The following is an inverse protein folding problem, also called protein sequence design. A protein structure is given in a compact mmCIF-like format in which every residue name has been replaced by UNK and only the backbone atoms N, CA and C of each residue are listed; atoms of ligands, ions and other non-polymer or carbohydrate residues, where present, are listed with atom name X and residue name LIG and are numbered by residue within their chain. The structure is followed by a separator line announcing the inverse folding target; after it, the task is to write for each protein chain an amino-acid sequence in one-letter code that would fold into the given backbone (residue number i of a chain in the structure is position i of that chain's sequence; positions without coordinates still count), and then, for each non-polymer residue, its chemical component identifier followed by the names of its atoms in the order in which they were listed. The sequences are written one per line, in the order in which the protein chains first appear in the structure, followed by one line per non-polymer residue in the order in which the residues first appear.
data_IF_184516910800
#
_entry.id   IF_184516910800
#
_cell.length_a   1.000
_cell.length_b   1.000
_cell.length_c   1.000
_cell.angle_alpha   90.00
_cell.angle_beta   90.00
_cell.angle_gamma   90.00
#
_symmetry.space_group_name_H-M   'P 1'
#
loop_
_entity.id
_entity.type
_entity.pdbx_description
1 polymer ?
#
# COMPACT_ATOMS: atom_id res chain seq x y z
N UNK A 1 -4.31 33.34 24.07
CA UNK A 1 -4.41 32.00 24.05
C UNK A 1 -3.53 31.58 24.89
N UNK A 2 -3.99 30.99 26.06
CA UNK A 2 -2.94 30.58 27.39
C UNK A 2 -2.05 29.86 27.15
N UNK A 3 -0.41 30.15 26.95
CA UNK A 3 0.73 29.04 26.61
C UNK A 3 0.70 27.46 26.90
N UNK A 4 0.19 28.01 28.57
CA UNK A 4 0.29 26.95 29.27
C UNK A 4 -1.08 25.63 28.94
N UNK A 5 -2.24 26.20 28.33
CA UNK A 5 -2.67 25.50 27.42
C UNK A 5 -2.62 24.38 26.43
N UNK A 6 -2.25 25.35 25.67
CA UNK A 6 -1.61 24.87 24.05
C UNK A 6 -0.40 23.28 24.44
N UNK A 7 0.28 23.91 25.05
CA UNK A 7 1.16 22.86 25.52
C UNK A 7 0.79 22.04 26.46
N UNK A 8 -0.20 21.89 27.02
CA UNK A 8 -0.69 20.61 28.07
C UNK A 8 -1.99 20.11 26.99
N UNK A 9 -2.02 20.36 25.77
CA UNK A 9 -2.67 19.32 24.83
C UNK A 9 -1.75 18.49 23.79
N UNK A 10 -0.11 19.49 23.46
CA UNK A 10 0.36 18.20 22.98
C UNK A 10 1.09 17.40 23.80
N UNK A 11 1.34 17.97 25.11
CA UNK A 11 1.61 16.74 26.19
C UNK A 11 0.39 14.95 26.06
N UNK A 12 -0.80 15.59 26.27
CA UNK A 12 -1.80 14.50 26.37
C UNK A 12 -1.77 14.12 25.14
N UNK A 13 -1.40 14.74 23.55
CA UNK A 13 -1.61 13.71 22.57
C UNK A 13 -0.33 13.25 22.49
N UNK A 14 0.78 13.29 22.80
CA UNK A 14 1.90 12.86 23.38
C UNK A 14 1.74 11.44 24.28
N UNK A 15 1.03 11.69 25.17
CA UNK A 15 0.73 10.41 26.13
C UNK A 15 -0.26 9.30 25.33
N UNK A 16 -1.08 9.72 24.87
CA UNK A 16 -2.58 9.02 23.81
C UNK A 16 -1.42 8.16 22.47
N UNK A 17 -0.48 9.08 21.93
CA UNK A 17 0.05 8.42 20.88
C UNK A 17 1.42 7.79 21.50
N UNK A 18 1.51 7.84 22.49
CA UNK A 18 2.86 7.16 23.25
C UNK A 18 2.37 5.49 23.57
N UNK A 19 1.11 5.66 24.09
CA UNK A 19 0.58 4.49 24.88
C UNK A 19 -0.19 3.59 23.31
N UNK A 20 -0.86 4.14 22.88
CA UNK A 20 -1.18 3.31 21.32
C UNK A 20 0.03 3.02 20.50
N UNK A 21 1.17 3.84 20.16
CA UNK A 21 2.49 2.80 19.31
C UNK A 21 2.99 1.69 19.82
N UNK A 22 2.71 1.79 21.86
CA UNK A 22 3.17 1.06 22.08
C UNK A 22 2.41 -0.63 21.96
N UNK A 23 1.41 -0.03 22.09
CA UNK A 23 0.20 -1.10 21.67
C UNK A 23 0.47 -1.65 20.58
N UNK A 24 0.36 -0.84 19.09
CA UNK A 24 0.27 -1.08 17.72
C UNK A 24 1.99 -1.61 17.94
N UNK A 25 3.24 -1.59 17.71
CA UNK A 25 4.23 -2.12 18.01
C UNK A 25 4.31 -3.60 18.75
N UNK A 26 3.62 -3.60 19.48
CA UNK A 26 3.47 -4.83 20.52
C UNK A 26 2.55 -6.50 19.53
N UNK A 27 1.69 -5.59 18.75
CA UNK A 27 0.62 -6.19 17.83
C UNK A 27 1.60 -6.64 16.84
N UNK A 28 1.99 -5.85 16.28
CA UNK A 28 3.02 -5.83 14.77
C UNK A 28 4.36 -6.77 14.90
N UNK A 29 4.70 -7.04 16.63
CA UNK A 29 6.03 -8.28 16.64
C UNK A 29 5.36 -9.37 16.66
N UNK A 30 4.16 -9.75 17.32
CA UNK A 30 2.81 -10.78 17.04
C UNK A 30 3.19 -10.94 15.70
N UNK A 31 2.44 -10.17 14.63
CA UNK A 31 2.38 -10.42 13.53
C UNK A 31 4.03 -10.95 12.52
N UNK A 32 4.75 -10.50 12.96
CA UNK A 32 5.99 -10.87 12.11
C UNK A 32 6.59 -12.31 12.82
N UNK A 33 6.39 -12.13 13.69
CA UNK A 33 6.91 -13.71 14.42
C UNK A 33 6.00 -14.99 13.78
N UNK A 34 4.97 -14.86 13.69
CA UNK A 34 3.65 -15.60 12.97
C UNK A 34 4.24 -15.52 11.29
N UNK A 35 4.50 -14.36 11.05
CA UNK A 35 4.68 -14.25 9.52
C UNK A 35 6.03 -15.09 9.11
N UNK A 36 6.90 -15.26 10.19
CA UNK A 36 8.29 -15.52 9.57
C UNK A 36 7.85 -17.11 9.78
N UNK A 37 7.50 -17.29 11.05
CA UNK A 37 6.98 -19.09 11.14
C UNK A 37 6.24 -19.42 9.88
N UNK A 38 5.08 -18.67 9.73
CA UNK A 38 4.15 -18.99 8.25
C UNK A 38 5.38 -19.09 6.54
N UNK A 39 6.97 -18.63 7.04
CA UNK A 39 7.43 -18.41 5.74
C UNK A 39 8.37 -19.41 5.62
N UNK A 40 8.58 -19.37 7.05
CA UNK A 40 9.99 -20.96 7.44
C UNK A 40 8.88 -22.34 6.89
N UNK A 41 7.76 -22.40 7.60
CA UNK A 41 6.82 -23.17 7.09
C UNK A 41 6.68 -23.61 5.31
N UNK A 42 6.35 -22.42 4.98
CA UNK A 42 6.11 -22.68 3.41
C UNK A 42 6.68 -23.00 2.55
N UNK A 43 8.49 -22.65 3.12
CA UNK A 43 9.41 -23.10 2.47
C UNK A 43 10.03 -24.52 2.24
N UNK A 44 9.59 -24.80 3.53
CA UNK A 44 10.01 -26.62 4.38
C UNK A 44 8.85 -27.39 3.36
N UNK A 45 7.86 -26.91 2.40
CA UNK A 45 7.31 -27.52 1.82
C UNK A 45 7.75 -28.06 0.28
N UNK A 46 7.74 -28.83 -0.21
CA UNK A 46 7.70 -29.45 -1.58
C UNK A 46 6.95 -28.83 -2.71
N UNK A 47 7.24 -28.25 -4.06
CA UNK A 47 7.08 -27.04 -4.61
C UNK A 47 5.55 -27.85 -4.88
N UNK A 48 5.64 -29.25 -5.62
CA UNK A 48 4.55 -29.75 -6.06
C UNK A 48 3.43 -30.68 -4.91
N UNK A 49 3.56 -29.97 -3.58
CA UNK A 49 2.54 -30.65 -2.71
C UNK A 49 1.23 -29.55 -2.62
N UNK A 50 0.92 -28.79 -3.33
CA UNK A 50 0.09 -27.94 -3.10
C UNK A 50 -0.23 -26.82 -4.27
N UNK A 51 -1.07 -26.97 -5.11
CA UNK A 51 -1.53 -26.21 -6.05
C UNK A 51 -3.00 -25.56 -5.70
N UNK A 52 -3.16 -24.00 -6.49
CA UNK A 52 -4.54 -23.72 -6.27
C UNK A 52 -4.99 -23.36 -7.69
N UNK A 53 -5.87 -23.30 -7.89
CA UNK A 53 -6.63 -22.85 -9.16
C UNK A 53 -7.20 -21.56 -8.74
N UNK A 54 -6.96 -20.85 -9.27
CA UNK A 54 -8.04 -19.45 -9.34
C UNK A 54 -8.89 -19.39 -10.73
N UNK A 55 -10.09 -19.68 -10.34
CA UNK A 55 -11.11 -19.41 -11.22
C UNK A 55 -11.87 -18.19 -11.22
N UNK A 56 -12.29 -16.82 -12.17
CA UNK A 56 -13.26 -16.01 -11.82
C UNK A 56 -14.06 -15.89 -13.47
N UNK A 57 -15.35 -15.44 -13.17
CA UNK A 57 -16.23 -14.91 -14.19
C UNK A 57 -16.43 -13.64 -14.47
N UNK A 58 -16.18 -13.50 -15.88
CA UNK A 58 -16.86 -11.82 -16.20
C UNK A 58 -17.34 -11.89 -17.37
N UNK A 59 -18.37 -11.33 -17.70
CA UNK A 59 -19.70 -10.74 -18.15
C UNK A 59 -19.61 -9.38 -19.04
N UNK A 60 -19.07 -9.26 -20.50
CA UNK A 60 -19.59 -7.70 -21.40
C UNK A 60 -20.80 -7.84 -21.68
N UNK A 61 -20.85 -6.72 -21.57
CA UNK A 61 -22.03 -6.46 -22.34
C UNK A 61 -22.00 -4.91 -23.77
N UNK A 62 -22.06 -5.34 -24.79
CA UNK A 62 -21.74 -4.39 -25.78
C UNK A 62 -23.16 -3.57 -25.94
N UNK A 63 -23.61 -2.76 -26.04
CA UNK A 63 -24.82 -1.66 -26.50
C UNK A 63 -24.58 -1.46 -28.08
N UNK A 64 -24.92 -2.12 -28.72
CA UNK A 64 -24.69 -1.47 -30.60
C UNK A 64 -25.77 -0.47 -30.58
N UNK A 65 -27.12 0.23 -30.09
CA UNK A 65 -27.39 1.14 -30.24
C UNK A 65 -26.58 2.56 -29.85
N UNK A 66 -25.45 2.02 -29.14
CA UNK A 66 -24.59 3.76 -28.25
C UNK A 66 -23.61 3.54 -29.18
N UNK A 67 -23.26 2.58 -30.10
CA UNK A 67 -22.33 2.58 -31.19
C UNK A 67 -22.60 3.44 -32.36
N UNK A 68 -23.45 4.20 -32.76
CA UNK A 68 -24.07 4.66 -34.00
C UNK A 68 -22.83 5.98 -34.53
N UNK A 69 -21.89 5.16 -35.28
CA UNK A 69 -21.51 5.52 -36.55
C UNK A 69 -22.13 5.20 -37.79
N UNK A 70 -21.89 6.14 -38.79
CA UNK A 70 -22.88 6.08 -40.13
C UNK A 70 -22.89 4.38 -40.90
N UNK A 71 -22.31 3.61 -40.20
CA UNK A 71 -22.03 2.10 -40.53
C UNK A 71 -23.02 1.34 -39.94
N UNK A 72 -24.29 1.28 -40.10
CA UNK A 72 -24.97 -0.02 -39.60
C UNK A 72 -24.11 -1.25 -39.62
N UNK A 73 -23.42 -1.98 -38.53
CA UNK A 73 -23.04 -3.11 -38.61
C UNK A 73 -24.16 -4.29 -38.45
N UNK A 74 -24.18 -4.83 -39.82
CA UNK A 74 -25.32 -5.84 -39.73
C UNK A 74 -24.91 -7.04 -39.47
N UNK A 75 -25.31 -7.45 -38.30
CA UNK A 75 -24.79 -8.92 -37.84
C UNK A 75 -25.78 -9.80 -38.11
N UNK A 76 -26.40 -10.18 -39.00
CA UNK A 76 -27.71 -11.29 -39.28
C UNK A 76 -26.72 -12.61 -39.92
N UNK A 77 -25.59 -12.42 -40.65
CA UNK A 77 -24.90 -13.50 -41.23
C UNK A 77 -23.08 -13.62 -40.34
N UNK A 78 -22.68 -13.13 -39.33
CA UNK A 78 -21.31 -13.04 -39.22
C UNK A 78 -21.40 -13.97 -37.99
N UNK A 79 -21.18 -15.23 -37.71
CA UNK A 79 -20.94 -15.98 -36.57
C UNK A 79 -19.86 -15.60 -35.31
N UNK A 80 -20.04 -14.28 -34.45
CA UNK A 80 -18.87 -13.61 -34.48
C UNK A 80 -18.31 -14.74 -33.06
N UNK A 81 -17.28 -15.29 -33.84
CA UNK A 81 -16.64 -16.17 -32.88
C UNK A 81 -15.52 -15.07 -32.03
N UNK A 82 -15.33 -14.76 -30.86
CA UNK A 82 -14.33 -13.97 -29.63
C UNK A 82 -13.87 -15.30 -29.13
N UNK A 83 -12.40 -15.43 -29.74
CA UNK A 83 -11.91 -16.69 -29.40
C UNK A 83 -10.89 -16.15 -28.34
N UNK A 84 -10.63 -15.00 -28.16
CA UNK A 84 -9.57 -14.54 -27.07
C UNK A 84 -10.39 -13.08 -26.42
N UNK A 85 -10.28 -12.76 -25.26
CA UNK A 85 -10.62 -11.77 -24.59
C UNK A 85 -9.42 -11.11 -23.82
N UNK A 86 -9.06 -9.85 -24.22
CA UNK A 86 -7.33 -9.52 -23.49
C UNK A 86 -8.37 -7.95 -23.24
N UNK A 87 -7.47 -8.05 -21.43
CA UNK A 87 -8.17 -7.11 -20.85
C UNK A 87 -6.94 -6.26 -20.09
N UNK A 88 -6.35 -5.31 -20.67
CA UNK A 88 -4.86 -4.98 -20.11
C UNK A 88 -3.83 -6.31 -20.32
N UNK A 89 -3.14 -6.65 -19.16
CA UNK A 89 -2.63 -7.92 -19.31
C UNK A 89 -3.37 -9.08 -18.88
N UNK A 90 -4.81 -9.20 -18.69
CA UNK A 90 -5.26 -10.20 -18.50
C UNK A 90 -5.57 -10.85 -19.54
N UNK A 91 -5.43 -12.16 -19.93
CA UNK A 91 -6.21 -13.24 -20.54
C UNK A 91 -7.70 -14.18 -20.16
N UNK A 92 -8.49 -13.85 -21.19
CA UNK A 92 -9.98 -14.26 -20.36
C UNK A 92 -10.07 -15.63 -21.58
N UNK A 93 -10.36 -16.25 -21.28
CA UNK A 93 -11.03 -17.84 -22.34
C UNK A 93 -12.19 -17.37 -22.36
N UNK A 94 -12.92 -16.87 -23.88
CA UNK A 94 -14.22 -16.61 -24.17
C UNK A 94 -15.09 -18.42 -24.09
N UNK A 95 -16.02 -18.08 -23.12
CA UNK A 95 -17.21 -19.76 -22.20
C UNK A 95 -17.61 -19.64 -23.88
N UNK A 96 -18.56 -18.39 -23.76
CA UNK A 96 -19.63 -18.22 -24.88
C UNK A 96 -19.94 -16.88 -25.26
N UNK A 97 -20.33 -16.59 -26.75
CA UNK A 97 -20.94 -15.15 -27.12
C UNK A 97 -22.28 -15.30 -27.47
N UNK A 98 -23.31 -14.69 -26.86
CA UNK A 98 -24.62 -14.48 -27.40
C UNK A 98 -24.63 -13.00 -27.74
N UNK A 99 -25.29 -13.42 -29.28
CA UNK A 99 -25.83 -12.17 -29.83
C UNK A 99 -27.32 -11.97 -29.91
N UNK A 100 -27.79 -11.05 -29.05
CA UNK A 100 -29.50 -10.43 -29.49
C UNK A 100 -29.30 -9.09 -30.67
N UNK A 101 -30.59 -8.81 -31.05
CA UNK A 101 -30.66 -7.98 -31.77
C UNK A 101 -30.21 -6.69 -31.55
N UNK A 102 -29.51 -6.24 -30.79
CA UNK A 102 -29.26 -4.99 -29.95
C UNK A 102 -28.15 -5.22 -29.08
N UNK A 103 -27.84 -6.12 -28.74
CA UNK A 103 -26.40 -6.76 -27.89
C UNK A 103 -25.72 -7.68 -28.08
N UNK A 104 -24.35 -7.47 -27.81
CA UNK A 104 -23.55 -8.74 -27.77
C UNK A 104 -23.24 -9.18 -26.34
N UNK A 105 -22.90 -9.93 -26.21
CA UNK A 105 -23.06 -10.37 -24.61
C UNK A 105 -21.62 -11.57 -24.89
N UNK A 106 -20.62 -11.21 -24.37
CA UNK A 106 -19.86 -11.88 -23.81
C UNK A 106 -19.64 -12.55 -22.60
N UNK A 107 -19.43 -14.11 -22.60
CA UNK A 107 -18.86 -14.46 -21.34
C UNK A 107 -17.60 -14.81 -20.92
N UNK A 108 -16.80 -14.19 -20.74
CA UNK A 108 -15.12 -14.96 -20.65
C UNK A 108 -14.83 -15.82 -19.22
N UNK A 109 -14.17 -16.67 -18.80
CA UNK A 109 -13.56 -16.88 -18.04
C UNK A 109 -12.37 -16.58 -17.91
N UNK A 110 -11.83 -16.02 -16.58
CA UNK A 110 -10.37 -16.21 -16.35
C UNK A 110 -9.88 -17.04 -16.32
N UNK A 111 -8.41 -17.46 -17.60
CA UNK A 111 -7.67 -18.59 -17.63
C UNK A 111 -7.54 -18.52 -16.22
N UNK A 112 -8.04 -20.51 -15.81
CA UNK A 112 -7.63 -20.78 -14.39
C UNK A 112 -6.11 -20.49 -14.71
N UNK A 113 -5.63 -19.58 -13.80
CA UNK A 113 -4.00 -19.67 -12.94
C UNK A 113 -3.75 -20.79 -12.15
N UNK A 114 -2.97 -21.84 -12.00
CA UNK A 114 -2.58 -22.55 -10.87
C UNK A 114 -1.51 -22.02 -10.33
N UNK A 115 -1.84 -21.35 -9.54
CA UNK A 115 -0.52 -20.98 -8.12
C UNK A 115 -0.25 -21.99 -7.90
N UNK A 116 1.28 -21.63 -7.60
CA UNK A 116 2.23 -22.73 -7.01
C UNK A 116 2.48 -22.46 -5.28
N UNK A 117 3.42 -23.03 -4.83
CA UNK A 117 4.15 -22.97 -3.87
C UNK A 117 5.16 -21.57 -3.54
N UNK A 118 5.54 -21.47 -5.05
CA UNK A 118 6.91 -20.67 -5.85
C UNK A 118 6.08 -18.96 -5.47
N UNK A 119 5.43 -19.17 -6.29
CA UNK A 119 4.21 -17.62 -5.94
C UNK A 119 3.91 -17.71 -4.60
N UNK A 120 3.28 -18.33 -3.77
CA UNK A 120 2.99 -18.21 -2.31
C UNK A 120 4.49 -17.57 -1.50
N UNK A 121 5.15 -18.09 -1.56
CA UNK A 121 6.90 -17.93 -1.24
C UNK A 121 6.83 -16.73 -1.54
N UNK A 122 7.05 -15.93 -2.52
CA UNK A 122 6.98 -14.62 -2.76
C UNK A 122 6.24 -13.77 -2.38
N UNK A 123 5.09 -14.11 -2.41
CA UNK A 123 3.71 -13.35 -1.21
C UNK A 123 4.09 -13.36 0.25
N UNK A 124 4.74 -13.72 0.89
CA UNK A 124 4.94 -14.20 2.31
C UNK A 124 6.13 -13.20 2.38
N UNK A 125 7.56 -13.27 1.76
CA UNK A 125 8.55 -12.82 1.94
C UNK A 125 8.39 -11.24 1.84
N UNK A 126 7.30 -11.20 0.68
CA UNK A 126 6.98 -9.15 0.47
C UNK A 126 6.02 -9.01 1.56
N UNK A 127 5.10 -10.00 2.24
CA UNK A 127 4.32 -9.79 3.51
C UNK A 127 5.50 -9.50 4.57
N UNK A 128 6.33 -10.42 4.82
CA UNK A 128 7.68 -10.35 6.08
C UNK A 128 8.03 -9.17 6.06
N UNK A 129 8.53 -8.92 4.93
CA UNK A 129 9.03 -7.16 4.06
C UNK A 129 8.57 -6.31 4.89
N UNK A 130 7.27 -6.57 4.15
CA UNK A 130 6.07 -5.08 5.06
C UNK A 130 6.31 -4.80 6.69
N UNK A 131 6.30 -6.11 7.11
CA UNK A 131 5.77 -6.01 8.39
C UNK A 131 7.13 -5.25 9.46
N UNK A 132 8.02 -5.54 8.73
CA UNK A 132 9.47 -5.34 9.01
C UNK A 132 9.63 -3.46 8.44
N UNK A 133 8.96 -3.11 8.34
CA UNK A 133 9.17 -1.84 7.79
C UNK A 133 8.56 -0.75 8.27
N UNK A 134 7.17 -1.79 8.76
CA UNK A 134 5.87 -1.12 10.00
C UNK A 134 6.98 -0.97 10.88
N UNK A 135 7.40 -2.33 11.34
CA UNK A 135 8.42 -1.71 13.00
C UNK A 135 8.87 -1.35 12.97
N UNK A 136 10.07 -1.21 11.88
CA UNK A 136 10.94 -0.08 11.62
C UNK A 136 10.87 1.78 11.86
N UNK A 137 9.54 1.94 11.48
CA UNK A 137 8.64 3.32 11.32
C UNK A 137 8.14 3.61 12.54
N UNK A 138 7.51 2.33 13.38
CA UNK A 138 6.54 2.79 14.24
C UNK A 138 7.91 2.87 15.70
N UNK A 139 9.46 2.22 15.43
CA UNK A 139 10.42 3.05 16.53
C UNK A 139 10.47 4.15 16.68
N UNK A 140 10.54 5.00 15.56
CA UNK A 140 10.53 6.61 14.98
C UNK A 140 9.02 6.95 15.90
N UNK A 141 7.94 6.67 15.24
CA UNK A 141 6.30 7.26 16.10
C UNK A 141 6.46 7.01 17.38
N UNK A 142 6.77 5.99 18.31
CA UNK A 142 7.03 6.21 19.74
C UNK A 142 7.63 6.90 20.25
N UNK A 143 9.20 6.93 19.85
CA UNK A 143 10.02 8.12 20.09
C UNK A 143 9.44 9.23 20.11
N UNK A 144 8.25 9.82 18.61
CA UNK A 144 8.45 11.11 18.70
C UNK A 144 7.28 11.35 19.43
N UNK A 145 6.36 10.32 20.39
CA UNK A 145 5.62 10.14 21.13
C UNK A 145 6.25 10.82 22.48
N UNK A 146 6.89 9.91 22.63
CA UNK A 146 7.73 9.86 24.07
C UNK A 146 8.14 11.71 24.47
N UNK A 147 8.68 11.85 23.38
CA UNK A 147 9.45 13.12 23.41
C UNK A 147 7.94 14.68 23.75
N UNK A 148 6.92 14.23 22.89
CA UNK A 148 6.11 14.95 22.84
C UNK A 148 5.36 14.72 23.83
N UNK A 149 5.50 13.72 25.35
CA UNK A 149 4.61 13.81 26.13
C UNK A 149 4.81 14.48 27.29
N UNK A 150 6.61 14.50 26.80
CA UNK A 150 7.44 15.08 28.63
C UNK A 150 8.15 16.60 27.72
N UNK A 151 7.73 17.10 26.65
CA UNK A 151 8.23 18.19 26.13
C UNK A 151 7.61 19.45 27.01
N UNK A 152 8.85 20.55 27.17
CA UNK A 152 8.47 22.13 27.54
C UNK A 152 7.30 22.55 26.32
N UNK A 153 7.88 22.71 25.67
CA UNK A 153 7.81 23.05 24.32
C UNK A 153 7.83 22.03 22.99
N UNK A 154 6.90 22.47 21.98
CA UNK A 154 6.69 22.10 20.71
C UNK A 154 8.60 21.88 19.73
N UNK A 155 8.90 22.67 20.23
CA UNK A 155 9.98 23.29 19.74
C UNK A 155 11.28 22.78 20.49
N UNK A 156 11.14 22.11 21.47
CA UNK A 156 12.34 21.34 21.78
C UNK A 156 13.12 20.58 20.94
N UNK A 157 14.37 20.96 20.71
CA UNK A 157 15.35 20.05 19.78
C UNK A 157 15.59 18.45 19.93
N UNK A 158 14.91 18.30 20.99
CA UNK A 158 14.67 16.47 21.09
C UNK A 158 13.43 16.06 20.32
N UNK A 159 12.34 16.99 20.22
CA UNK A 159 11.40 16.46 19.32
C UNK A 159 11.92 16.85 18.03
N UNK A 160 12.06 18.07 17.98
CA UNK A 160 12.74 18.38 16.20
C UNK A 160 13.58 17.01 15.74
N UNK A 161 14.40 16.76 16.43
CA UNK A 161 15.35 15.68 16.05
C UNK A 161 14.16 14.41 15.94
N UNK A 162 13.46 14.34 16.74
CA UNK A 162 12.78 12.47 16.35
C UNK A 162 11.71 12.49 15.37
N UNK A 163 11.57 14.06 15.22
CA UNK A 163 10.30 14.46 13.93
C UNK A 163 11.05 14.30 12.64
N UNK A 164 12.71 14.19 12.50
CA UNK A 164 13.01 14.45 11.66
C UNK A 164 13.49 12.94 11.26
N UNK A 165 13.88 11.97 12.13
CA UNK A 165 14.40 10.95 12.18
C UNK A 165 12.55 9.79 11.58
N UNK A 166 11.94 10.24 12.33
CA UNK A 166 10.53 9.70 11.68
C UNK A 166 9.93 9.87 9.72
N UNK A 167 10.23 11.27 9.70
CA UNK A 167 10.71 11.62 8.49
C UNK A 167 11.39 10.83 7.62
N UNK A 168 12.45 10.74 7.53
CA UNK A 168 13.39 9.74 7.24
C UNK A 168 12.99 7.95 7.21
N UNK A 169 12.65 7.66 8.34
CA UNK A 169 11.93 6.11 8.66
C UNK A 169 10.75 6.26 7.73
N UNK A 170 10.18 7.09 6.92
CA UNK A 170 9.19 6.87 5.72
C UNK A 170 9.38 6.89 4.81
N UNK A 171 10.54 6.56 4.27
CA UNK A 171 11.31 6.97 3.16
C UNK A 171 11.00 5.59 2.59
N UNK A 172 11.36 4.88 2.95
CA UNK A 172 11.43 3.34 2.83
C UNK A 172 9.01 3.42 1.85
N UNK A 173 8.41 3.69 2.65
CA UNK A 173 6.90 3.98 2.13
C UNK A 173 7.05 4.09 0.59
N UNK A 174 7.82 4.81 0.28
CA UNK A 174 7.99 5.79 -1.07
C UNK A 174 7.98 4.20 -2.03
N UNK A 175 8.69 3.48 -2.28
CA UNK A 175 8.95 2.52 -2.56
C UNK A 175 7.89 1.51 -2.46
N UNK A 176 7.57 1.18 -1.32
CA UNK A 176 7.14 0.04 -1.10
C UNK A 176 5.72 -0.36 -1.46
N UNK A 177 5.10 0.49 -1.90
CA UNK A 177 3.26 0.64 -2.62
C UNK A 177 3.79 -0.24 -3.91
N UNK A 178 4.88 0.49 -4.72
CA UNK A 178 4.89 -0.13 -6.15
C UNK A 178 5.38 -1.54 -6.08
N UNK A 179 6.27 -2.10 -5.02
CA UNK A 179 6.63 -3.16 -4.84
C UNK A 179 4.71 -4.18 -4.60
N UNK A 180 4.58 -3.69 -3.86
CA UNK A 180 3.13 -4.42 -3.47
C UNK A 180 2.29 -4.88 -4.89
N UNK A 181 2.69 -3.58 -5.56
CA UNK A 181 1.44 -3.61 -6.92
C UNK A 181 2.37 -4.73 -8.06
N UNK A 182 3.37 -4.87 -7.59
CA UNK A 182 4.04 -5.86 -8.48
C UNK A 182 3.68 -7.05 -8.04
N UNK A 183 3.47 -7.29 -6.92
CA UNK A 183 3.54 -8.90 -6.62
C UNK A 183 1.98 -8.86 -6.43
N UNK A 184 0.73 -8.17 -6.44
CA UNK A 184 -0.27 -8.18 -6.76
C UNK A 184 -0.63 -8.77 -8.33
N UNK A 185 0.13 -8.30 -8.92
CA UNK A 185 0.20 -8.42 -10.21
C UNK A 185 0.42 -9.66 -10.77
N UNK A 186 1.84 -9.87 -10.14
CA UNK A 186 2.50 -11.15 -10.21
C UNK A 186 2.19 -12.01 -10.32
N UNK A 187 1.02 -12.21 -9.15
CA UNK A 187 -0.16 -13.25 -8.65
C UNK A 187 -1.38 -13.67 -9.25
N UNK A 188 -1.54 -12.61 -9.97
CA UNK A 188 -2.47 -12.69 -10.98
C UNK A 188 -2.01 -12.97 -12.38
N UNK A 189 -1.24 -12.70 -13.05
CA UNK A 189 -0.69 -12.43 -14.23
C UNK A 189 0.77 -13.61 -14.66
N UNK A 190 1.40 -13.93 -13.73
CA UNK A 190 2.80 -14.34 -13.78
C UNK A 190 3.85 -13.45 -14.17
N UNK A 191 3.68 -12.05 -13.97
CA UNK A 191 4.56 -11.01 -14.16
C UNK A 191 4.78 -10.98 -13.10
N UNK A 192 5.55 -11.05 -12.22
CA UNK A 192 5.92 -10.36 -10.87
C UNK A 192 7.07 -8.88 -11.72
N UNK A 193 6.67 -7.63 -11.49
CA UNK A 193 7.36 -6.90 -12.03
C UNK A 193 7.75 -5.56 -10.28
N UNK A 194 9.10 -6.16 -9.57
CA UNK A 194 9.66 -5.71 -8.72
C UNK A 194 10.46 -3.92 -8.89
N UNK A 195 10.01 -3.42 -10.28
CA UNK A 195 10.53 -2.10 -10.65
C UNK A 195 10.20 -1.29 -9.87
N UNK A 196 11.24 -0.20 -9.22
CA UNK A 196 10.65 1.10 -7.78
C UNK A 196 10.07 1.86 -8.61
N UNK A 197 8.70 1.30 -8.00
CA UNK A 197 7.61 2.76 -8.48
C UNK A 197 7.55 3.74 -7.26
N UNK A 198 7.53 5.30 -8.06
CA UNK A 198 7.18 6.16 -6.73
C UNK A 198 5.78 6.32 -6.09
N UNK A 199 5.02 6.30 -4.93
CA UNK A 199 4.32 6.58 -4.30
C UNK A 199 4.40 8.34 -4.31
N UNK A 200 3.79 9.25 -5.16
CA UNK A 200 3.90 10.39 -4.73
C UNK A 200 3.06 10.79 -3.75
N UNK A 201 1.89 10.12 -3.22
CA UNK A 201 1.37 10.71 -1.89
C UNK A 201 2.28 10.26 -1.06
N UNK A 202 2.86 8.64 -0.52
CA UNK A 202 3.85 9.12 0.43
C UNK A 202 5.33 9.87 0.22
N UNK A 203 5.77 10.00 -0.99
CA UNK A 203 6.98 11.11 -0.67
C UNK A 203 6.14 12.78 -0.51
N UNK A 204 5.33 12.76 -0.91
CA UNK A 204 4.86 14.11 -0.17
C UNK A 204 4.47 13.93 1.39
N UNK A 205 3.83 13.07 1.83
CA UNK A 205 3.77 12.68 3.19
C UNK A 205 5.21 13.50 3.96
N UNK A 206 6.57 12.11 3.43
CA UNK A 206 7.92 12.58 3.65
C UNK A 206 7.98 14.51 3.71
N UNK A 207 7.56 14.68 2.76
CA UNK A 207 8.30 16.15 2.87
C UNK A 207 8.02 16.97 3.30
N UNK A 208 6.63 17.06 3.93
CA UNK A 208 5.27 17.75 4.23
C UNK A 208 6.11 17.01 5.84
N UNK A 209 6.54 16.13 6.85
CA UNK A 209 6.81 15.97 8.03
C UNK A 209 8.95 16.31 8.00
N UNK A 210 8.89 16.47 6.99
CA UNK A 210 10.73 17.16 6.70
C UNK A 210 10.29 18.92 7.01
N UNK A 211 9.47 19.21 6.02
CA UNK A 211 9.14 20.82 5.92
C UNK A 211 8.57 21.12 7.92
N UNK A 212 7.37 20.34 8.12
CA UNK A 212 7.45 20.38 9.62
C UNK A 212 8.34 20.82 10.53
N UNK A 213 9.61 19.76 10.54
CA UNK A 213 10.53 19.66 11.69
C UNK A 213 11.47 20.92 11.30
N UNK A 214 11.50 21.32 9.81
CA UNK A 214 12.65 22.59 9.73
C UNK A 214 11.82 24.18 10.31
N UNK A 215 10.28 24.20 10.08
CA UNK A 215 9.48 25.28 10.67
C UNK A 215 9.82 25.22 11.80
N UNK A 216 9.87 24.00 13.13
CA UNK A 216 9.84 23.85 14.01
C UNK A 216 11.53 24.10 14.51
N UNK A 217 12.10 23.68 13.53
CA UNK A 217 13.52 24.37 14.49
C UNK A 217 14.11 25.58 13.77
N UNK A 218 13.66 26.40 13.04
CA UNK A 218 13.36 28.12 12.70
C UNK A 218 12.68 28.51 13.44
N UNK A 219 11.62 28.22 14.75
CA UNK A 219 11.03 28.41 15.36
C UNK A 219 11.51 28.26 16.75
N UNK A 220 12.25 27.16 17.05
CA UNK A 220 13.12 26.98 18.15
C UNK A 220 14.04 28.40 18.00
N UNK A 221 14.78 28.39 16.90
CA UNK A 221 15.92 29.69 16.88
C UNK A 221 15.56 30.69 16.96
N UNK A 222 14.34 31.48 17.11
CA UNK A 222 13.66 32.63 17.18
C UNK A 222 13.17 32.56 18.74
N UNK A 223 12.94 31.80 19.24
CA UNK A 223 13.02 31.74 20.91
C UNK A 223 13.83 32.06 20.87
N UNK A 224 14.98 31.21 20.89
CA UNK A 224 16.20 31.53 21.92
C UNK A 224 16.84 32.80 21.45
N UNK A 225 16.71 33.73 20.00
CA UNK A 225 17.21 35.03 19.98
C UNK A 225 16.20 35.73 20.84
N UNK A 226 14.65 35.78 21.06
CA UNK A 226 13.97 36.82 21.98
C UNK A 226 14.29 36.37 23.60
N UNK A 227 15.22 35.07 23.41
CA UNK A 227 15.42 35.27 24.83
C UNK A 227 16.71 36.18 25.25
N UNK A 228 17.58 35.77 24.26
CA UNK A 228 18.78 36.18 24.69
C UNK A 228 18.73 37.97 24.23
N UNK A 229 17.35 38.52 24.05
CA UNK A 229 17.32 40.18 24.14
C UNK A 229 16.53 40.71 25.24
N UNK A 230 16.30 40.19 26.49
CA UNK A 230 15.31 40.34 27.43
C UNK A 230 16.49 40.50 28.58
#
# INVERSE_FOLDING_TARGET
MDKNVAVGKVKKIGKIGYVVSTVAQVVLIIGFVAAIIGAIVLFALPDDMISFELSGNCKMHVNLESVKGDSAINLDERDVKVDKLELGDNKYTVVKTEVTDDTITTYGEFSNKTVDLGDMRIVVVMAVIYVAVYLFTMIFVKKLFKSLKNCNSPFDTVVIANLKKLAYACIPWVFLAGMFEGVSNGFVTDNFDFGPSINLVALMLVLILLALAYVFQYGAELQKESDETL
#
